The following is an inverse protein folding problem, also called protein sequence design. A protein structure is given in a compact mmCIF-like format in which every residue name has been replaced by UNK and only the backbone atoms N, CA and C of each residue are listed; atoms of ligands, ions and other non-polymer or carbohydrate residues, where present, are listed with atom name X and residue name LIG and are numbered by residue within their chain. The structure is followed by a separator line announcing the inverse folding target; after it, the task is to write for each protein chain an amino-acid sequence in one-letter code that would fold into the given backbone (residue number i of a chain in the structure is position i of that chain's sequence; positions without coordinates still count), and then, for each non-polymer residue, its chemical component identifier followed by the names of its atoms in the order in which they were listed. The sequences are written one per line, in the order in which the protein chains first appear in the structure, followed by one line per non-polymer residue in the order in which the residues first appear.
data_IF_884472025010
#
_entry.id   IF_884472025010
#
_cell.length_a   1.000
_cell.length_b   1.000
_cell.length_c   1.000
_cell.angle_alpha   90.00
_cell.angle_beta   90.00
_cell.angle_gamma   90.00
#
_symmetry.space_group_name_H-M   'P 1'
#
loop_
_entity.id
_entity.type
_entity.pdbx_description
1 polymer ?
#
# COMPACT_ATOMS: atom_id res chain seq x y z
N UNK A 1 8.16 -7.78 -3.20
CA UNK A 1 6.93 -7.88 -2.77
C UNK A 1 6.58 -6.27 -3.56
N UNK A 2 5.02 -6.16 -3.22
CA UNK A 2 4.58 -5.12 -4.40
C UNK A 2 3.36 -4.81 -3.26
N UNK A 3 2.99 -3.24 -3.23
CA UNK A 3 2.01 -2.64 -2.77
C UNK A 3 0.83 -2.76 -3.67
N UNK A 4 -0.21 -3.26 -2.86
CA UNK A 4 -1.48 -2.53 -4.00
C UNK A 4 -2.54 -1.32 -3.35
N UNK A 5 -2.84 -0.91 -4.17
CA UNK A 5 -3.98 0.23 -3.43
C UNK A 5 -4.44 0.01 -4.88
N UNK A 6 -5.93 -0.52 -4.82
CA UNK A 6 -6.46 0.04 -6.37
C UNK A 6 -6.64 -0.78 -7.22
N UNK A 7 -5.53 -1.35 -7.27
CA UNK A 7 -4.83 -2.12 -8.40
C UNK A 7 -5.79 -3.85 -9.02
N UNK A 8 -6.69 -3.63 -8.67
CA UNK A 8 -7.53 -4.81 -9.11
C UNK A 8 -7.77 -5.70 -10.39
N UNK A 9 -7.55 -4.59 -11.31
CA UNK A 9 -7.45 -4.58 -13.38
C UNK A 9 -5.91 -5.51 -13.00
N UNK A 10 -5.06 -4.49 -11.98
CA UNK A 10 -3.69 -4.93 -12.37
C UNK A 10 -2.82 -5.95 -12.18
N UNK A 11 -3.27 -5.92 -11.15
CA UNK A 11 -2.65 -7.26 -10.12
C UNK A 11 -2.48 -9.20 -11.06
N UNK A 12 -4.05 -9.73 -11.15
CA UNK A 12 -3.43 -10.20 -11.86
C UNK A 12 -2.49 -10.48 -12.84
N UNK A 13 -2.45 -8.80 -14.36
CA UNK A 13 -1.31 -9.12 -15.34
C UNK A 13 -0.05 -9.30 -14.51
N UNK A 14 0.29 -8.27 -13.70
CA UNK A 14 1.56 -8.67 -12.78
C UNK A 14 1.71 -9.79 -12.49
N UNK A 15 1.16 -10.30 -11.82
CA UNK A 15 0.95 -11.88 -10.98
C UNK A 15 2.06 -13.02 -12.08
N UNK A 16 1.24 -13.11 -13.28
CA UNK A 16 1.41 -13.46 -14.21
C UNK A 16 3.18 -13.42 -14.94
N UNK A 17 3.17 -11.80 -15.28
CA UNK A 17 4.13 -11.22 -15.59
C UNK A 17 5.54 -12.04 -14.19
N UNK A 18 5.34 -11.82 -13.59
CA UNK A 18 6.40 -12.25 -11.91
C UNK A 18 6.48 -13.78 -12.41
N UNK A 19 5.60 -14.19 -12.24
CA UNK A 19 5.38 -15.90 -12.40
C UNK A 19 6.03 -16.02 -13.61
N UNK A 20 5.90 -16.01 -14.88
CA UNK A 20 6.28 -15.86 -15.82
C UNK A 20 8.01 -15.84 -16.50
N UNK A 21 8.24 -14.83 -15.51
CA UNK A 21 10.07 -13.99 -15.48
C UNK A 21 10.86 -15.11 -14.23
N UNK A 22 10.35 -15.92 -13.44
CA UNK A 22 10.55 -16.57 -12.43
C UNK A 22 10.29 -18.14 -12.24
N UNK A 23 9.21 -18.73 -13.23
CA UNK A 23 9.54 -20.26 -13.19
C UNK A 23 10.50 -20.70 -14.03
N UNK A 24 11.04 -19.64 -15.16
CA UNK A 24 12.58 -20.30 -15.67
C UNK A 24 13.50 -20.13 -15.35
N UNK A 25 13.99 -20.04 -14.28
CA UNK A 25 14.58 -19.97 -13.28
C UNK A 25 14.85 -21.53 -11.83
N UNK A 26 13.80 -21.92 -12.26
CA UNK A 26 14.00 -22.98 -11.06
C UNK A 26 13.99 -23.25 -9.67
N UNK A 27 13.81 -21.77 -9.36
CA UNK A 27 14.50 -21.34 -8.04
C UNK A 27 12.94 -21.30 -6.67
N UNK A 28 12.82 -21.65 -5.63
CA UNK A 28 11.61 -21.21 -4.68
C UNK A 28 11.94 -20.08 -4.65
N UNK A 29 10.46 -19.45 -5.20
CA UNK A 29 11.00 -17.82 -4.74
C UNK A 29 8.90 -17.63 -4.20
N UNK A 30 9.04 -16.70 -3.48
CA UNK A 30 7.89 -16.39 -2.62
C UNK A 30 7.15 -14.48 -3.27
N UNK A 31 5.76 -14.27 -3.77
CA UNK A 31 5.50 -12.80 -4.04
C UNK A 31 4.44 -12.60 -2.80
N UNK A 32 4.75 -11.66 -2.57
CA UNK A 32 4.20 -10.82 -1.66
C UNK A 32 3.41 -9.99 -1.98
N UNK A 33 1.88 -10.07 -1.97
CA UNK A 33 1.00 -9.22 -2.50
C UNK A 33 0.91 -8.39 -1.34
N UNK A 34 0.91 -6.79 -1.05
CA UNK A 34 0.83 -6.61 0.39
C UNK A 34 -0.67 -5.28 -0.09
N UNK A 35 -1.31 -5.19 0.16
CA UNK A 35 -3.19 -4.41 1.21
C UNK A 35 -2.92 -3.72 1.72
N UNK A 36 -2.67 -2.27 1.37
CA UNK A 36 -2.52 -1.31 2.21
C UNK A 36 -3.84 -0.60 2.64
N UNK A 37 -4.75 -1.65 2.81
CA UNK A 37 -6.32 -1.11 2.81
C UNK A 37 -7.15 -0.73 2.16
N UNK A 38 -6.96 -1.19 0.58
CA UNK A 38 -8.05 -1.35 -0.17
C UNK A 38 -9.46 -1.20 0.22
N UNK A 39 -10.59 -0.59 -0.21
CA UNK A 39 -11.83 -0.45 -0.12
C UNK A 39 -12.38 -1.57 -1.23
N UNK A 40 -11.69 -2.53 -2.37
CA UNK A 40 -12.18 -2.57 -3.28
C UNK A 40 -11.99 -4.48 -3.27
N UNK A 41 -12.53 -4.81 -4.63
CA UNK A 41 -12.00 -6.01 -4.55
C UNK A 41 -10.69 -7.12 -4.60
N UNK A 42 -9.71 -6.14 -4.97
CA UNK A 42 -8.11 -6.54 -4.59
C UNK A 42 -7.71 -7.57 -4.18
N UNK A 43 -8.83 -7.70 -2.52
CA UNK A 43 -8.28 -8.74 -1.82
C UNK A 43 -8.44 -10.22 -2.18
N UNK A 44 -10.03 -9.86 -2.99
CA UNK A 44 -10.86 -11.10 -3.51
C UNK A 44 -9.81 -11.88 -4.49
N UNK A 45 -9.67 -11.08 -5.44
CA UNK A 45 -8.92 -11.27 -7.06
C UNK A 45 -7.67 -12.03 -6.50
N UNK A 46 -6.65 -11.40 -5.32
CA UNK A 46 -5.69 -12.01 -5.08
C UNK A 46 -5.79 -13.67 -4.29
N UNK A 47 -6.94 -13.69 -3.70
CA UNK A 47 -7.38 -14.54 -3.26
C UNK A 47 -7.19 -15.94 -4.19
N UNK A 48 -8.11 -15.48 -5.02
CA UNK A 48 -8.33 -16.41 -5.96
C UNK A 48 -7.14 -16.57 -6.76
N UNK A 49 -6.25 -16.08 -7.08
CA UNK A 49 -4.80 -15.95 -7.82
C UNK A 49 -3.74 -17.11 -6.95
N UNK A 50 -4.39 -17.10 -5.61
CA UNK A 50 -3.15 -18.21 -5.40
C UNK A 50 -3.72 -19.52 -4.91
N UNK A 51 -5.18 -19.67 -5.13
CA UNK A 51 -5.58 -21.50 -5.57
C UNK A 51 -4.86 -21.87 -6.23
N UNK A 52 -4.15 -21.56 -7.23
CA UNK A 52 -3.57 -21.85 -8.50
C UNK A 52 -2.06 -21.37 -8.44
N UNK A 53 -1.48 -21.12 -7.44
CA UNK A 53 0.09 -20.63 -7.37
C UNK A 53 0.27 -20.18 -5.89
N UNK A 54 1.25 -21.59 -5.95
CA UNK A 54 1.59 -21.70 -4.41
C UNK A 54 2.46 -20.87 -3.44
N UNK A 55 3.31 -20.35 -4.66
CA UNK A 55 4.24 -19.33 -4.15
C UNK A 55 3.73 -18.01 -4.39
N UNK A 56 3.01 -17.68 -4.24
CA UNK A 56 1.87 -16.47 -4.28
C UNK A 56 1.30 -16.13 -2.82
N UNK A 57 1.29 -14.93 -2.16
CA UNK A 57 0.66 -14.93 -0.55
C UNK A 57 0.47 -13.46 -0.81
N UNK A 58 -0.98 -12.96 -0.31
CA UNK A 58 -1.29 -11.94 0.27
C UNK A 58 -1.53 -11.25 1.66
N UNK A 59 -0.55 -10.15 1.87
CA UNK A 59 -1.24 -9.83 3.16
C UNK A 59 -1.66 -8.48 3.16
N UNK A 60 -2.71 -8.48 4.06
CA UNK A 60 -3.25 -7.35 4.22
C UNK A 60 -3.95 -6.43 4.98
N UNK A 61 -3.63 -5.55 5.44
CA UNK A 61 -3.68 -4.34 6.54
C UNK A 61 -5.00 -4.46 7.24
N UNK A 62 -6.17 -5.17 8.08
CA UNK A 62 -7.03 -4.52 7.81
C UNK A 62 -7.26 -4.05 9.22
N UNK A 63 -6.17 -3.63 9.72
CA UNK A 63 -6.70 -2.78 11.17
C UNK A 63 -5.35 -1.34 11.16
N UNK A 64 -5.37 -0.45 10.55
CA UNK A 64 -4.67 0.49 10.93
C UNK A 64 -5.25 1.78 11.19
N UNK A 65 -5.46 1.94 12.50
CA UNK A 65 -6.44 3.00 13.41
C UNK A 65 -6.49 4.00 12.23
N UNK A 66 -7.60 4.64 11.37
CA UNK A 66 -7.84 5.52 10.17
C UNK A 66 -6.75 6.91 10.95
N UNK A 67 -5.94 7.59 10.20
CA UNK A 67 -4.91 8.14 10.97
C UNK A 67 -5.70 9.04 11.52
N UNK A 68 -6.07 9.62 12.58
CA UNK A 68 -6.68 10.67 13.56
C UNK A 68 -5.77 11.91 12.98
N UNK A 69 -6.95 12.82 12.47
CA UNK A 69 -6.04 13.86 12.13
C UNK A 69 -5.26 15.04 12.96
N UNK A 70 -3.88 15.44 12.65
CA UNK A 70 -3.54 16.53 12.58
C UNK A 70 -3.60 17.78 12.40
N UNK A 71 -5.05 18.45 11.77
CA UNK A 71 -4.68 19.55 11.98
C UNK A 71 -4.10 20.71 12.76
N UNK A 72 -2.29 20.90 12.36
CA UNK A 72 -1.60 21.94 13.30
C UNK A 72 -2.68 23.30 13.30
N UNK A 73 -3.17 23.44 14.32
CA UNK A 73 -3.09 25.10 13.92
C UNK A 73 -2.12 25.87 14.21
N UNK A 74 -2.02 26.83 12.84
CA UNK A 74 -0.79 27.54 12.78
C UNK A 74 -1.09 28.11 13.24
N UNK A 75 -0.03 28.99 14.28
CA UNK A 75 0.07 29.69 15.77
C UNK A 75 0.52 30.86 14.96
N UNK A 76 -0.11 31.74 14.89
CA UNK A 76 0.03 33.06 14.44
C UNK A 76 0.96 33.73 15.45
N UNK A 77 2.19 34.29 15.03
CA UNK A 77 2.51 34.78 15.88
C UNK A 77 2.31 36.57 16.07
N UNK A 78 1.95 36.60 17.14
CA UNK A 78 1.50 38.15 16.96
C UNK A 78 2.97 39.08 16.53
N UNK A 79 2.57 39.93 15.95
CA UNK A 79 4.21 41.00 15.65
C UNK A 79 4.29 42.04 16.71
N UNK A 80 5.55 42.03 16.51
CA UNK A 80 6.57 42.75 17.82
C UNK A 80 6.46 44.02 17.16
N UNK A 81 6.01 44.90 18.03
CA UNK A 81 5.60 46.48 17.63
C UNK A 81 7.23 47.02 18.65
N UNK A 82 8.08 47.70 17.54
CA UNK A 82 9.19 49.04 18.84
C UNK A 82 8.49 50.17 19.02
N UNK A 83 9.47 50.04 20.81
CA UNK A 83 9.02 51.18 21.93
C UNK A 83 9.32 52.48 20.78
N UNK A 84 8.51 53.33 21.13
CA UNK A 84 8.04 55.09 20.27
C UNK A 84 9.72 55.82 21.57
N UNK A 85 9.98 56.50 20.26
CA UNK A 85 11.29 57.25 20.89
C UNK A 85 10.91 58.03 21.69
N UNK A 86 11.41 58.58 22.87
CA UNK A 86 11.44 60.25 23.32
C UNK A 86 12.59 60.80 22.88
#
# INVERSE_FOLDING_TARGET
MAPAHNEEENIPALVEQVGAALSPLGIGFEFIVVDDGSTDATREVARSLMADRPWLRCLSMANTPRARATASPRRSTPGFAPPAAV
#
